data_IF_665189469283
#
_entry.id   IF_665189469283
#
_cell.length_a   1.000
_cell.length_b   1.000
_cell.length_c   1.000
_cell.angle_alpha   90.00
_cell.angle_beta   90.00
_cell.angle_gamma   90.00
#
_symmetry.space_group_name_H-M   'P 1'
#
loop_
_entity.id
_entity.type
_entity.pdbx_description
1 polymer ?
#
# COMPACT_ATOMS: atom_id res chain seq x y z
N UNK A 1 12.29 12.26 4.10
CA UNK A 1 11.24 11.60 4.85
C UNK A 1 10.57 12.26 5.58
N UNK A 2 9.98 13.35 5.19
CA UNK A 2 8.91 14.98 5.56
C UNK A 2 7.45 14.52 5.51
N UNK A 3 6.76 14.45 6.52
CA UNK A 3 5.15 15.31 6.61
C UNK A 3 3.59 14.28 5.43
N UNK A 4 4.58 13.55 4.43
CA UNK A 4 4.19 13.07 3.67
C UNK A 4 3.20 11.48 3.45
N UNK A 5 4.01 10.35 4.72
CA UNK A 5 4.14 9.17 4.34
C UNK A 5 3.10 8.58 4.02
N UNK A 6 2.02 8.97 4.72
CA UNK A 6 0.16 8.42 4.96
C UNK A 6 0.03 9.02 3.24
N UNK A 7 -0.18 10.10 2.56
CA UNK A 7 -0.15 10.67 1.24
C UNK A 7 0.24 9.98 0.47
N UNK A 8 1.48 9.78 0.65
CA UNK A 8 2.04 8.82 -0.36
C UNK A 8 1.91 7.36 -0.35
N UNK A 9 1.92 6.65 1.03
CA UNK A 9 1.16 5.15 0.86
C UNK A 9 0.03 5.42 -0.01
N UNK A 10 -1.20 6.41 0.36
CA UNK A 10 -2.28 6.29 -0.22
C UNK A 10 -2.15 6.37 -1.80
N UNK A 11 -1.47 7.10 -2.26
CA UNK A 11 -1.24 7.29 -3.52
C UNK A 11 -1.10 6.13 -4.19
N UNK A 12 0.27 5.51 -3.92
CA UNK A 12 0.48 4.09 -4.24
C UNK A 12 -0.13 2.52 -3.81
N UNK A 13 -1.47 3.09 -3.58
CA UNK A 13 -2.44 2.12 -3.23
C UNK A 13 -3.07 1.42 -4.53
N UNK A 14 -2.94 2.50 -5.70
CA UNK A 14 -3.42 2.65 -6.83
C UNK A 14 -3.11 2.09 -7.64
N UNK A 15 -1.43 1.47 -7.44
CA UNK A 15 -0.64 0.70 -8.13
C UNK A 15 -1.03 -0.64 -8.08
N UNK A 16 -1.94 -0.88 -7.33
CA UNK A 16 -2.17 -2.36 -6.54
C UNK A 16 -4.01 -2.40 -7.17
N UNK A 17 -4.44 -3.54 -6.31
CA UNK A 17 -5.72 -4.22 -6.76
C UNK A 17 -6.82 -3.38 -5.88
N UNK A 18 -6.01 -2.96 -4.83
CA UNK A 18 -6.60 -2.67 -3.25
C UNK A 18 -7.81 -2.20 -3.21
N UNK A 19 -8.04 -1.14 -4.21
CA UNK A 19 -8.89 -0.51 -4.56
C UNK A 19 -9.91 -1.22 -5.39
N UNK A 20 -10.06 -2.17 -5.80
CA UNK A 20 -11.04 -3.42 -6.16
C UNK A 20 -11.58 -4.58 -5.50
N UNK A 21 -10.75 -4.30 -4.07
CA UNK A 21 -11.20 -5.29 -3.13
C UNK A 21 -11.40 -5.04 -1.69
N UNK A 22 -10.90 -3.35 -1.47
CA UNK A 22 -11.27 -3.04 -0.21
C UNK A 22 -12.11 -1.85 -0.19
N UNK A 23 -12.98 -2.00 0.48
CA UNK A 23 -13.57 -0.25 0.70
C UNK A 23 -12.87 0.99 1.22
N UNK A 24 -12.96 1.94 0.64
CA UNK A 24 -11.53 3.04 0.61
C UNK A 24 -11.25 3.48 1.85
N UNK A 25 -12.04 3.38 2.78
CA UNK A 25 -11.95 4.04 4.28
C UNK A 25 -11.10 2.74 5.28
N UNK A 26 -10.52 1.39 4.65
CA UNK A 26 -10.37 0.80 5.61
C UNK A 26 -8.78 0.40 4.72
N UNK A 27 -8.40 0.85 3.11
CA UNK A 27 -7.25 1.69 2.70
C UNK A 27 -6.56 2.91 3.65
N UNK A 28 -7.43 3.72 3.56
CA UNK A 28 -6.63 4.91 4.26
C UNK A 28 -6.62 4.71 5.72
N UNK A 29 -7.11 3.57 6.80
CA UNK A 29 -6.63 3.01 7.71
C UNK A 29 -5.43 2.33 7.79
N UNK A 30 -5.55 1.22 6.89
CA UNK A 30 -4.25 0.94 6.46
C UNK A 30 -2.93 2.02 6.67
N UNK A 31 -3.38 2.57 5.26
CA UNK A 31 -1.82 3.20 5.72
C UNK A 31 -1.53 4.51 6.72
N UNK A 32 -2.75 4.70 7.32
CA UNK A 32 -2.43 5.69 8.57
C UNK A 32 -1.85 4.76 9.40
N UNK A 33 -2.18 3.55 9.80
CA UNK A 33 -1.46 2.63 10.43
C UNK A 33 0.22 2.18 10.23
N UNK A 34 0.09 2.05 8.85
CA UNK A 34 1.56 2.05 8.58
C UNK A 34 2.76 3.51 9.22
N UNK A 35 1.62 4.15 8.91
CA UNK A 35 2.35 5.80 8.88
C UNK A 35 2.27 6.01 10.34
N UNK A 36 1.39 5.76 11.71
CA UNK A 36 1.81 5.53 12.68
C UNK A 36 2.92 4.88 13.67
N UNK A 37 3.20 3.70 12.57
CA UNK A 37 4.25 2.41 13.17
C UNK A 37 5.93 3.57 12.75
N UNK A 38 5.77 3.88 11.70
CA UNK A 38 6.71 4.58 11.09
C UNK A 38 7.27 5.71 11.44
N UNK A 39 6.47 6.30 11.91
CA UNK A 39 6.46 7.68 13.05
C UNK A 39 6.77 7.15 14.57
N UNK A 40 6.47 6.12 14.88
CA UNK A 40 6.45 5.53 16.52
C UNK A 40 5.38 6.39 17.11
N UNK A 41 4.24 6.74 16.48
CA UNK A 41 2.97 6.95 17.06
C UNK A 41 2.26 6.11 17.62
N UNK A 42 2.07 6.06 19.07
CA UNK A 42 0.70 5.44 19.62
C UNK A 42 -0.65 5.70 19.05
N UNK A 43 -1.32 4.86 18.54
CA UNK A 43 -2.73 5.37 17.68
C UNK A 43 -3.53 4.16 18.53
N UNK A 44 -3.46 3.63 19.42
CA UNK A 44 -4.03 2.53 20.19
C UNK A 44 -5.43 2.93 20.20
N UNK A 45 -5.72 3.86 21.05
CA UNK A 45 -6.60 4.77 21.37
C UNK A 45 -7.66 5.20 20.62
N UNK A 46 -7.14 5.54 19.50
CA UNK A 46 -7.95 6.07 18.70
C UNK A 46 -8.49 4.83 17.67
N UNK A 47 -8.02 3.97 17.44
CA UNK A 47 -8.25 2.70 16.47
C UNK A 47 -9.41 1.94 17.13
N UNK A 48 -9.21 2.20 18.91
CA UNK A 48 -10.33 1.09 19.74
C UNK A 48 -11.18 1.72 19.40
N UNK A 49 -11.64 3.21 19.36
CA UNK A 49 -12.93 4.30 19.33
C UNK A 49 -13.40 4.11 17.99
N UNK A 50 -12.70 3.70 16.99
CA UNK A 50 -13.13 3.34 15.55
C UNK A 50 -14.16 2.26 15.23
N UNK A 51 -14.00 1.22 16.35
CA UNK A 51 -14.37 -0.34 16.39
C UNK A 51 -14.61 -1.15 14.83
N UNK A 52 -13.91 -0.75 14.24
CA UNK A 52 -13.05 -1.10 13.20
C UNK A 52 -12.34 -2.77 13.35
N UNK A 53 -12.51 -3.78 12.70
CA UNK A 53 -11.95 -5.33 12.86
C UNK A 53 -10.36 -4.58 12.28
N UNK A 54 -9.76 -4.69 13.21
CA UNK A 54 -7.92 -4.33 13.35
C UNK A 54 -7.48 -5.56 12.50
N UNK A 55 -7.87 -6.77 12.71
CA UNK A 55 -7.17 -7.66 11.45
C UNK A 55 -7.14 -7.82 9.93
N UNK A 56 -8.41 -7.29 9.63
CA UNK A 56 -8.92 -6.40 8.29
C UNK A 56 -7.29 -5.62 8.04
N UNK A 57 -7.39 -4.14 8.79
CA UNK A 57 -6.40 -3.31 8.71
C UNK A 57 -5.22 -3.51 8.70
N UNK A 58 -4.71 -4.91 9.55
CA UNK A 58 -3.47 -5.27 9.35
C UNK A 58 -3.16 -6.15 7.97
N UNK A 59 -4.20 -6.97 7.89
CA UNK A 59 -4.03 -7.87 6.52
C UNK A 59 -3.80 -6.57 5.37
N UNK A 60 -4.87 -5.95 5.40
CA UNK A 60 -4.35 -4.54 4.20
C UNK A 60 -2.43 -3.68 3.92
N UNK A 61 -2.27 -3.95 5.31
CA UNK A 61 -1.23 -2.87 5.58
C UNK A 61 0.40 -4.36 5.06
N UNK A 62 -0.32 -5.04 5.73
CA UNK A 62 0.74 -6.33 5.24
C UNK A 62 1.14 -6.60 3.61
N UNK A 63 -0.41 -6.56 3.17
CA UNK A 63 -0.28 -6.67 1.72
C UNK A 63 -0.02 -5.40 0.71
N UNK A 64 0.07 -4.43 1.52
CA UNK A 64 1.17 -2.68 1.23
C UNK A 64 2.26 -2.94 1.35
N UNK A 65 2.97 -3.31 2.62
CA UNK A 65 4.15 -3.75 2.41
C UNK A 65 4.95 -4.58 1.57
N UNK A 66 4.02 -5.39 1.71
CA UNK A 66 4.51 -6.82 0.50
C UNK A 66 4.72 -6.52 -0.98
N UNK A 67 3.74 -5.42 -1.04
CA UNK A 67 4.18 -4.50 -2.73
C UNK A 67 5.50 -3.65 -2.15
N UNK A 68 5.91 -2.94 -1.60
CA UNK A 68 6.98 -2.48 -1.97
C UNK A 68 8.40 -3.29 -1.56
N UNK A 69 7.96 -4.44 -0.96
CA UNK A 69 9.17 -5.83 -0.79
C UNK A 69 9.19 -6.88 -2.47
N UNK A 70 8.48 -6.29 -3.07
CA UNK A 70 8.18 -6.97 -4.69
C UNK A 70 8.50 -6.07 -5.53
N UNK A 71 7.82 -4.43 -5.43
CA UNK A 71 8.36 -3.65 -6.02
C UNK A 71 9.99 -3.35 -6.23
N UNK A 72 10.31 -3.71 -5.79
CA UNK A 72 12.16 -3.46 -5.46
C UNK A 72 12.66 -4.50 -6.75
N UNK A 73 11.87 -5.61 -7.34
CA UNK A 73 12.09 -6.08 -8.13
C UNK A 73 11.89 -5.83 -9.67
N UNK A 74 11.46 -4.63 -9.92
CA UNK A 74 11.37 -4.12 -11.57
C UNK A 74 12.14 -3.45 -11.51
N UNK A 75 13.00 -3.77 -12.43
CA UNK A 75 14.07 -3.40 -12.76
C UNK A 75 14.28 -2.64 -14.80
N UNK A 76 14.78 -1.65 -14.43
CA UNK A 76 13.67 -1.19 -16.09
C UNK A 76 14.18 -2.06 -17.52
N UNK A 77 15.34 -2.76 -17.03
CA UNK A 77 15.51 -3.75 -18.08
C UNK A 77 14.49 -4.96 -18.00
N UNK A 78 13.72 -4.95 -16.76
CA UNK A 78 12.57 -6.03 -16.88
C UNK A 78 11.20 -5.43 -17.64
N UNK A 79 11.13 -4.66 -17.27
CA UNK A 79 9.85 -3.19 -18.01
C UNK A 79 10.15 -3.28 -19.60
N UNK A 80 11.80 -3.11 -19.76
CA UNK A 80 11.51 -2.79 -21.68
C UNK A 80 11.51 -4.35 -22.30
N UNK A 81 11.89 -5.30 -21.33
CA UNK A 81 11.85 -6.75 -22.34
C UNK A 81 10.62 -7.21 -22.07
N UNK A 82 9.77 -6.77 -21.53
CA UNK A 82 7.66 -7.24 -21.18
C UNK A 82 7.20 -6.32 -22.55
N UNK A 83 7.78 -4.81 -21.94
CA UNK A 83 7.37 -4.17 -23.22
C UNK A 83 7.83 -4.42 -24.76
N UNK A 84 8.73 -5.28 -25.32
CA UNK A 84 9.35 -5.71 -26.02
C UNK A 84 8.38 -6.56 -26.61
N UNK A 85 8.25 -7.29 -26.00
CA UNK A 85 7.21 -8.79 -26.04
C UNK A 85 5.90 -8.65 -26.47
N UNK A 86 5.05 -7.37 -25.74
CA UNK A 86 4.18 -6.36 -27.02
C UNK A 86 4.31 -6.52 -28.23
N UNK A 87 4.99 -5.32 -28.39
CA UNK A 87 5.83 -5.12 -29.63
C UNK A 87 5.76 -6.33 -30.87
N UNK A 88 5.86 -7.41 -30.22
CA UNK A 88 6.25 -8.45 -31.54
C UNK A 88 4.84 -8.92 -31.53
N UNK A 89 3.86 -8.33 -32.47
CA UNK A 89 2.83 -9.64 -33.26
C UNK A 89 2.27 -8.38 -33.60
N UNK A 90 2.45 -8.48 -35.36
CA UNK A 90 2.01 -8.19 -36.36
C UNK A 90 0.31 -9.13 -36.63
#
# INVERSE_FOLDING_TARGET
MNVDAGRGLVNDTYKMDLILVHPPHLIALACIYIASVLREKDTTAWFEELRVDMNVVKNISMEILDFYESHRQFTDERINAAVQKLTLRP
#
